data_IF_353515587513
#
_entry.id   IF_353515587513
#
_cell.length_a   1.000
_cell.length_b   1.000
_cell.length_c   1.000
_cell.angle_alpha   90.00
_cell.angle_beta   90.00
_cell.angle_gamma   90.00
#
_symmetry.space_group_name_H-M   'P 1'
#
loop_
_entity.id
_entity.type
_entity.pdbx_description
1 polymer ?
#
# COMPACT_ATOMS: atom_id res chain seq x y z
N UNK A 1 -1.30 5.57 -23.30
CA UNK A 1 0.31 4.35 -22.90
C UNK A 1 0.02 4.69 -21.36
N UNK A 2 -0.92 3.70 -20.99
CA UNK A 2 -1.63 3.95 -19.49
C UNK A 2 -1.37 2.49 -18.76
N UNK A 3 -0.21 1.50 -18.78
CA UNK A 3 -0.47 0.77 -18.01
C UNK A 3 0.73 0.19 -16.98
N UNK A 4 0.54 1.19 -16.12
CA UNK A 4 0.46 1.03 -14.78
C UNK A 4 -0.64 0.77 -14.21
N UNK A 5 -1.44 -0.34 -13.39
CA UNK A 5 -2.74 -0.35 -12.94
C UNK A 5 -2.50 -0.39 -12.06
N UNK A 6 -1.43 -0.89 -10.91
CA UNK A 6 -1.33 -0.97 -9.30
C UNK A 6 -0.18 -0.19 -9.07
N UNK A 7 0.07 -0.56 -7.43
CA UNK A 7 0.89 0.16 -6.97
C UNK A 7 1.47 -0.92 -5.50
N UNK A 8 2.39 -1.14 -5.28
CA UNK A 8 2.79 -2.00 -4.12
C UNK A 8 3.41 -0.75 -3.25
N UNK A 9 3.12 -0.85 -1.54
CA UNK A 9 3.22 0.22 -1.10
C UNK A 9 4.34 -0.73 0.55
N UNK A 10 5.37 -0.42 0.30
CA UNK A 10 6.12 -0.97 0.98
C UNK A 10 6.19 0.17 2.50
N UNK A 11 5.37 -0.61 4.09
CA UNK A 11 4.89 0.04 5.11
C UNK A 11 6.02 -0.36 6.05
N UNK A 12 6.68 0.83 7.09
CA UNK A 12 7.16 0.17 8.41
C UNK A 12 5.38 0.95 9.75
N UNK A 13 5.67 -0.12 10.66
CA UNK A 13 4.64 0.20 11.85
C UNK A 13 5.61 0.30 12.75
N UNK A 14 5.74 1.29 13.09
CA UNK A 14 6.65 1.03 14.55
C UNK A 14 5.98 1.80 15.35
N UNK A 15 6.34 1.99 16.49
CA UNK A 15 6.10 2.36 17.85
C UNK A 15 6.70 3.45 18.72
N UNK A 16 6.50 4.81 18.52
CA UNK A 16 6.78 5.60 19.29
C UNK A 16 6.67 5.95 20.74
N UNK A 17 7.84 5.08 21.75
CA UNK A 17 7.87 5.10 22.86
C UNK A 17 7.59 6.39 23.83
N UNK A 18 7.90 7.56 22.80
CA UNK A 18 7.30 8.86 24.02
C UNK A 18 6.33 9.31 23.67
N UNK A 19 5.59 9.18 22.59
CA UNK A 19 4.11 9.60 22.10
C UNK A 19 2.80 8.53 22.36
N UNK A 20 3.25 7.34 22.71
CA UNK A 20 3.14 6.10 22.79
C UNK A 20 2.26 5.70 21.92
N UNK A 21 1.90 6.40 20.66
CA UNK A 21 1.54 6.37 19.35
C UNK A 21 1.95 5.40 18.07
N UNK A 22 1.04 4.41 17.50
CA UNK A 22 2.06 3.88 16.45
C UNK A 22 1.92 4.31 15.23
N UNK A 23 2.76 5.27 14.75
CA UNK A 23 2.89 5.39 13.43
C UNK A 23 3.37 4.68 12.19
N UNK A 24 3.37 4.84 10.77
CA UNK A 24 3.05 3.93 9.60
C UNK A 24 3.94 5.15 9.11
N UNK A 25 5.06 4.80 8.57
CA UNK A 25 5.93 4.92 7.32
C UNK A 25 6.22 4.11 6.41
N UNK A 26 5.47 5.29 4.90
CA UNK A 26 6.20 4.39 3.71
C UNK A 26 7.97 4.63 3.16
N UNK A 27 8.18 3.47 3.16
CA UNK A 27 9.65 3.36 2.82
C UNK A 27 9.75 3.12 0.94
N UNK A 28 8.96 2.65 0.61
CA UNK A 28 8.76 2.57 -0.44
C UNK A 28 7.67 2.37 -1.43
N UNK A 29 8.21 2.59 -2.88
CA UNK A 29 6.62 2.71 -3.64
C UNK A 29 7.06 1.78 -5.11
N UNK A 30 6.48 0.84 -5.62
CA UNK A 30 6.65 0.06 -6.76
C UNK A 30 5.33 0.18 -7.95
N UNK A 31 5.83 0.44 -8.82
CA UNK A 31 4.58 0.84 -9.97
C UNK A 31 4.19 -0.61 -10.70
N UNK A 32 3.33 -1.31 -10.74
CA UNK A 32 3.12 -2.10 -11.40
C UNK A 32 2.33 -2.21 -12.47
N UNK A 33 2.88 -3.24 -13.78
CA UNK A 33 2.48 -2.97 -15.29
C UNK A 33 1.49 -4.35 -15.12
N UNK A 34 0.18 -4.12 -15.87
CA UNK A 34 -0.44 -4.83 -16.28
C UNK A 34 0.17 -5.72 -17.60
N UNK A 35 0.81 -6.80 -17.27
CA UNK A 35 0.96 -7.76 -18.25
C UNK A 35 -0.26 -8.45 -18.91
N UNK A 36 -0.52 -8.03 -20.25
CA UNK A 36 -1.45 -8.34 -21.11
C UNK A 36 -0.28 -9.37 -22.01
N UNK A 37 -0.83 -10.40 -22.76
CA UNK A 37 -0.26 -11.61 -23.64
C UNK A 37 -0.34 -10.78 -25.26
N UNK A 38 0.31 -10.64 -25.90
CA UNK A 38 0.53 -9.84 -27.19
C UNK A 38 -0.21 -10.68 -28.02
N UNK A 39 -0.52 -11.85 -28.02
CA UNK A 39 -1.65 -12.60 -28.89
C UNK A 39 -2.60 -12.87 -28.55
N UNK A 40 -3.12 -12.81 -27.60
CA UNK A 40 -4.61 -12.72 -26.89
C UNK A 40 -5.03 -11.88 -25.85
N UNK A 41 -4.50 -10.87 -25.84
CA UNK A 41 -4.68 -9.63 -24.80
C UNK A 41 -5.18 -9.94 -23.71
N UNK A 42 -4.86 -11.09 -23.43
CA UNK A 42 -5.64 -11.41 -21.83
C UNK A 42 -4.80 -11.28 -20.83
N UNK A 43 -4.91 -10.65 -19.68
CA UNK A 43 -4.71 -10.11 -18.61
C UNK A 43 -3.60 -11.54 -18.02
N UNK A 44 -2.31 -11.69 -18.21
CA UNK A 44 -1.34 -12.73 -17.68
C UNK A 44 -0.85 -12.31 -16.23
N UNK A 45 -0.86 -10.87 -15.44
CA UNK A 45 -0.57 -10.79 -14.31
C UNK A 45 0.03 -9.30 -13.96
N UNK A 46 1.16 -8.80 -12.94
CA UNK A 46 1.36 -7.44 -12.49
C UNK A 46 2.82 -7.86 -12.89
N UNK A 47 3.09 -7.02 -13.70
CA UNK A 47 4.90 -7.18 -13.46
C UNK A 47 5.37 -6.02 -12.90
N UNK A 48 6.19 -5.87 -11.89
CA UNK A 48 6.96 -5.16 -10.80
C UNK A 48 7.85 -4.16 -11.93
N UNK A 49 8.10 -2.96 -11.98
CA UNK A 49 8.71 -2.40 -12.47
C UNK A 49 10.10 -2.02 -11.48
N UNK A 50 10.48 -1.18 -10.88
CA UNK A 50 11.66 -0.74 -9.90
C UNK A 50 10.88 0.27 -8.52
N UNK A 51 11.50 -0.04 -7.62
CA UNK A 51 11.69 0.42 -6.14
C UNK A 51 11.64 1.62 -5.98
N UNK A 52 11.08 2.59 -5.70
CA UNK A 52 11.27 3.87 -5.74
C UNK A 52 11.20 4.83 -3.90
N UNK A 53 12.61 5.00 -3.87
CA UNK A 53 12.36 5.16 -2.28
C UNK A 53 11.76 6.98 -1.98
N UNK A 54 10.51 6.23 -1.09
CA UNK A 54 9.79 6.88 -0.83
C UNK A 54 9.82 8.56 -0.27
N UNK A 55 10.78 8.54 0.92
CA UNK A 55 11.46 9.77 1.07
C UNK A 55 11.33 11.07 -0.13
N UNK A 56 12.66 10.16 -0.71
CA UNK A 56 13.29 11.07 -1.39
C UNK A 56 11.68 11.61 -2.88
N UNK A 57 10.67 10.74 -2.77
CA UNK A 57 9.94 11.11 -3.87
C UNK A 57 9.07 11.83 -3.59
N UNK A 58 8.75 12.33 -1.67
CA UNK A 58 7.96 13.40 -1.72
C UNK A 58 7.83 14.43 -2.10
N UNK A 59 9.14 15.17 -2.16
CA UNK A 59 9.22 16.89 -3.03
C UNK A 59 8.47 16.63 -4.44
N UNK A 60 8.22 15.55 -4.81
CA UNK A 60 7.58 15.27 -6.67
C UNK A 60 6.39 14.82 -6.01
N UNK A 61 5.64 14.24 -5.36
CA UNK A 61 4.36 14.43 -4.77
C UNK A 61 3.82 15.27 -3.87
N UNK A 62 4.27 16.15 -3.38
CA UNK A 62 4.00 17.36 -2.66
C UNK A 62 3.14 18.24 -3.96
N UNK A 63 4.33 18.14 -4.98
CA UNK A 63 4.00 19.07 -6.14
C UNK A 63 2.90 18.39 -7.10
N UNK A 64 2.36 17.24 -7.24
CA UNK A 64 1.77 16.94 -7.95
C UNK A 64 0.07 16.30 -7.45
N UNK A 65 -1.19 17.52 -8.11
CA UNK A 65 -2.19 17.86 -7.79
C UNK A 65 -2.96 16.56 -7.38
N UNK A 66 -3.90 16.06 -7.57
CA UNK A 66 -5.18 15.25 -7.42
C UNK A 66 -6.42 16.29 -7.78
N UNK A 67 -7.15 15.78 -8.75
CA UNK A 67 -8.27 16.87 -8.80
C UNK A 67 -9.31 15.64 -8.31
N UNK A 68 -9.89 16.39 -7.55
CA UNK A 68 -11.11 15.47 -6.87
C UNK A 68 -12.38 16.20 -7.94
N UNK A 69 -13.15 15.18 -8.95
CA UNK A 69 -14.05 15.20 -9.37
C UNK A 69 -15.42 15.70 -8.56
N UNK A 70 -15.33 15.60 -7.32
CA UNK A 70 -16.80 15.58 -6.54
C UNK A 70 -16.57 17.01 -5.67
N UNK A 71 -15.47 17.38 -5.37
CA UNK A 71 -15.42 18.49 -4.89
C UNK A 71 -14.50 19.79 -5.52
N UNK A 72 -14.33 20.91 -5.97
CA UNK A 72 -13.01 21.42 -6.75
C UNK A 72 -12.70 22.30 -6.20
N UNK A 73 -12.91 22.79 -5.03
CA UNK A 73 -12.57 23.83 -3.99
C UNK A 73 -11.31 23.30 -3.32
N UNK A 74 -11.88 21.77 -2.97
CA UNK A 74 -10.11 20.84 -2.19
C UNK A 74 -9.15 20.25 -2.84
N UNK A 75 -8.11 21.19 -3.31
CA UNK A 75 -6.94 20.83 -4.16
C UNK A 75 -6.17 19.89 -2.79
N UNK A 76 -5.94 18.89 -3.33
CA UNK A 76 -5.30 17.79 -2.26
C UNK A 76 -4.09 16.74 -3.37
N UNK A 77 -2.83 16.71 -2.47
CA UNK A 77 -1.52 16.43 -3.20
C UNK A 77 -1.50 15.06 -2.96
N UNK A 78 -0.97 14.17 -4.07
CA UNK A 78 -0.69 12.81 -3.99
C UNK A 78 -0.29 12.50 -2.16
N UNK A 79 0.98 13.60 -1.89
CA UNK A 79 1.42 13.19 -0.74
C UNK A 79 0.11 13.20 0.46
N UNK A 80 -0.72 13.97 0.41
CA UNK A 80 -1.87 13.57 1.30
C UNK A 80 -2.57 12.82 1.61
N UNK A 81 -3.07 12.51 0.14
CA UNK A 81 -3.45 10.64 -0.13
C UNK A 81 -2.71 9.82 0.77
N UNK A 82 -1.20 9.81 0.81
CA UNK A 82 -0.61 8.68 1.11
C UNK A 82 -0.47 8.51 2.60
N UNK A 83 -0.20 10.15 3.31
CA UNK A 83 -0.29 10.71 4.59
C UNK A 83 -1.50 10.84 5.20
N UNK A 84 -2.60 10.40 4.73
CA UNK A 84 -4.08 10.15 5.78
C UNK A 84 -4.39 8.94 4.81
N UNK A 85 -4.22 8.03 4.19
CA UNK A 85 -4.19 6.49 3.94
C UNK A 85 -5.23 6.60 3.19
N UNK A 86 -5.41 7.54 2.41
CA UNK A 86 -6.98 7.69 1.46
C UNK A 86 -6.95 6.68 0.59
N UNK A 87 -6.60 5.37 0.53
CA UNK A 87 -6.75 4.58 -0.40
C UNK A 87 -7.19 3.33 -0.19
N UNK A 88 -7.36 2.71 -0.98
CA UNK A 88 -7.76 1.14 -0.87
C UNK A 88 -6.58 -0.02 -1.22
N UNK A 89 -6.63 -0.44 -0.09
CA UNK A 89 -4.84 -1.44 -0.10
C UNK A 89 -5.84 -2.73 0.23
N UNK A 90 -4.72 -3.82 -0.22
CA UNK A 90 -4.98 -5.19 0.43
C UNK A 90 -3.83 -5.53 0.74
N UNK A 91 -3.20 -6.49 2.12
CA UNK A 91 -2.12 -6.96 2.05
C UNK A 91 -1.48 -7.84 1.38
N UNK A 92 -0.48 -8.12 0.73
CA UNK A 92 0.31 -9.06 0.37
C UNK A 92 1.25 -10.02 1.22
N UNK A 93 2.10 -9.09 1.83
CA UNK A 93 2.61 -10.29 2.55
C UNK A 93 3.01 -9.12 4.02
N UNK A 94 2.87 -9.77 5.46
CA UNK A 94 3.63 -9.47 6.51
C UNK A 94 5.11 -9.82 6.57
N UNK A 95 5.44 -9.45 7.49
CA UNK A 95 6.95 -9.45 7.95
C UNK A 95 6.68 -10.94 8.20
N UNK A 96 7.57 -11.96 8.91
CA UNK A 96 7.34 -13.47 9.13
C UNK A 96 9.07 -14.30 8.97
N UNK A 97 8.65 -15.03 9.82
CA UNK A 97 10.39 -15.76 9.87
C UNK A 97 10.84 -16.22 8.47
N UNK A 98 9.62 -17.03 7.85
CA UNK A 98 9.87 -17.64 6.19
C UNK A 98 10.03 -17.09 5.68
N UNK A 99 9.82 -15.53 5.30
CA UNK A 99 9.56 -14.41 4.36
C UNK A 99 8.95 -14.67 3.07
N UNK A 100 7.66 -15.45 3.23
CA UNK A 100 6.50 -15.86 2.85
C UNK A 100 5.64 -14.68 2.24
N UNK A 101 5.02 -14.82 1.25
CA UNK A 101 3.30 -13.99 1.01
C UNK A 101 2.50 -14.52 1.13
N UNK A 102 1.16 -13.77 1.14
CA UNK A 102 0.31 -14.56 1.76
C UNK A 102 -0.31 -15.66 0.29
N UNK A 103 0.00 -15.14 -1.09
CA UNK A 103 -0.48 -16.00 -2.24
C UNK A 103 0.70 -17.09 -2.23
N UNK A 104 1.20 -17.34 -0.90
CA UNK A 104 2.30 -18.64 -1.31
C UNK A 104 1.54 -19.97 -0.51
N UNK A 105 0.78 -19.50 0.36
CA UNK A 105 0.30 -20.49 1.50
C UNK A 105 -1.09 -20.60 1.56
N UNK A 106 -2.18 -19.73 1.15
CA UNK A 106 -2.98 -19.43 1.14
C UNK A 106 -3.21 -18.95 -0.58
N UNK A 107 -4.63 -19.63 -1.16
CA UNK A 107 -5.09 -19.23 -2.82
C UNK A 107 -6.54 -18.59 -2.70
N UNK A 108 -6.90 -17.67 -3.63
CA UNK A 108 -8.04 -17.30 -4.12
C UNK A 108 -8.95 -16.82 -2.73
N UNK A 109 -10.23 -16.98 -2.45
CA UNK A 109 -10.46 -16.15 -1.49
C UNK A 109 -9.87 -16.25 -0.08
N UNK A 110 -8.96 -17.44 0.43
CA UNK A 110 -8.52 -17.79 1.38
C UNK A 110 -7.34 -17.08 1.72
N UNK A 111 -6.82 -16.05 0.58
CA UNK A 111 -5.97 -14.98 0.53
C UNK A 111 -6.56 -13.48 0.93
N UNK A 112 -7.67 -13.20 0.53
CA UNK A 112 -8.40 -12.12 0.52
C UNK A 112 -8.68 -12.40 2.04
N UNK A 113 -9.10 -13.29 2.76
CA UNK A 113 -9.53 -13.48 4.21
C UNK A 113 -8.17 -13.27 4.84
N UNK A 114 -7.33 -13.66 4.94
CA UNK A 114 -6.06 -13.56 5.59
C UNK A 114 -5.85 -12.24 5.39
N UNK A 115 -5.69 -11.58 4.23
CA UNK A 115 -5.33 -10.79 4.34
C UNK A 115 -6.26 -9.24 4.98
N UNK A 116 -7.31 -9.54 5.11
CA UNK A 116 -8.30 -8.53 6.14
C UNK A 116 -7.93 -9.33 7.53
N UNK A 117 -7.57 -10.54 8.24
CA UNK A 117 -7.30 -10.97 9.65
C UNK A 117 -5.81 -10.46 9.87
N UNK A 118 -5.04 -9.75 9.36
CA UNK A 118 -3.88 -9.35 9.29
C UNK A 118 -4.20 -7.97 9.37
N UNK A 119 -4.67 -7.14 8.72
CA UNK A 119 -5.10 -5.80 8.68
C UNK A 119 -6.07 -5.70 10.32
N UNK A 120 -6.96 -6.36 10.51
CA UNK A 120 -7.68 -6.36 11.69
C UNK A 120 -6.65 -6.47 12.96
N UNK A 121 -5.78 -7.23 12.95
CA UNK A 121 -4.42 -7.41 13.79
C UNK A 121 -3.99 -6.26 13.81
N UNK A 122 -3.09 -5.75 13.26
CA UNK A 122 -2.34 -4.63 13.16
C UNK A 122 -3.17 -3.54 13.79
N UNK A 123 -4.29 -3.61 13.66
CA UNK A 123 -5.17 -2.56 13.96
C UNK A 123 -5.73 -2.63 15.93
N UNK A 124 -5.77 -4.08 16.08
CA UNK A 124 -5.94 -4.46 17.64
C UNK A 124 -4.71 -4.28 18.42
N UNK A 125 -3.34 -4.22 17.22
CA UNK A 125 -2.29 -3.89 17.82
C UNK A 125 -2.24 -2.20 18.60
N UNK A 126 -2.64 -1.95 17.33
CA UNK A 126 -3.23 -0.34 17.89
C UNK A 126 -3.54 -0.19 18.71
N UNK A 127 -5.33 -0.81 18.66
CA UNK A 127 -5.71 -0.43 20.42
C UNK A 127 -5.50 -0.62 21.49
N UNK A 128 -4.31 -2.03 21.78
CA UNK A 128 -3.69 -2.66 22.88
C UNK A 128 -3.26 -1.63 23.34
N UNK A 129 -2.35 -1.02 22.54
CA UNK A 129 -1.38 -0.13 22.79
C UNK A 129 -1.60 1.31 23.79
N UNK A 130 -3.22 1.57 23.35
CA UNK A 130 -3.81 2.77 23.79
C UNK A 130 -4.56 2.73 25.24
N UNK A 131 -4.73 0.81 25.69
CA UNK A 131 -5.04 0.55 26.68
C UNK A 131 -4.46 0.77 27.85
N UNK A 132 -3.75 1.51 28.41
CA UNK A 132 -2.64 1.65 29.92
C UNK A 132 -2.37 3.05 29.19
#
# INVERSE_FOLDING_TARGET
STDVKWYEIKEEWFFDRQRSVMEVRIIGICPMLAKKDELTGEFRGLKKLFWIYYPEARYVFVKSEVFNRANDVERRTYEDIFWKRQFGSYIIKMSNVYNRSIDQYKKGLDALLEAEDLKQTIFRMEHDLWSY
#
